data_IF_765181494430
#
_entry.id   IF_765181494430
#
_cell.length_a   1.000
_cell.length_b   1.000
_cell.length_c   1.000
_cell.angle_alpha   90.00
_cell.angle_beta   90.00
_cell.angle_gamma   90.00
#
_symmetry.space_group_name_H-M   'P 1'
#
loop_
_entity.id
_entity.type
_entity.pdbx_description
1 polymer ?
#
# COMPACT_ATOMS: atom_id res chain seq x y z
N UNK A 1 -10.53 -21.84 26.87
CA UNK A 1 -9.31 -20.67 26.19
C UNK A 1 -8.87 -20.12 27.20
N UNK A 2 -7.24 -20.13 26.83
CA UNK A 2 -6.48 -19.35 28.55
C UNK A 2 -7.32 -18.44 28.64
N UNK A 3 -7.31 -17.67 29.75
CA UNK A 3 -7.74 -16.56 30.48
C UNK A 3 -7.10 -15.09 29.10
N UNK A 4 -5.73 -15.33 29.29
CA UNK A 4 -4.73 -14.58 28.71
C UNK A 4 -5.52 -14.01 26.90
N UNK A 5 -5.78 -15.02 26.09
CA UNK A 5 -6.46 -14.71 25.04
C UNK A 5 -8.63 -14.06 24.92
N UNK A 6 -8.33 -14.18 26.45
CA UNK A 6 -9.97 -13.24 26.27
C UNK A 6 -9.43 -11.57 26.77
N UNK A 7 -8.39 -11.44 27.13
CA UNK A 7 -8.61 -9.96 27.28
C UNK A 7 -8.08 -9.91 25.56
N UNK A 8 -7.27 -10.43 24.77
CA UNK A 8 -6.56 -10.31 23.37
C UNK A 8 -8.07 -10.00 22.86
N UNK A 9 -9.40 -10.72 22.89
CA UNK A 9 -10.39 -10.30 22.28
C UNK A 9 -11.29 -8.86 22.61
N UNK A 10 -11.13 -8.43 23.72
CA UNK A 10 -12.10 -7.72 24.07
C UNK A 10 -10.95 -6.24 23.43
N UNK A 11 -9.96 -6.50 22.95
CA UNK A 11 -9.26 -5.13 22.46
C UNK A 11 -9.19 -5.53 20.82
N UNK A 12 -9.74 -6.42 20.17
CA UNK A 12 -9.79 -6.80 18.96
C UNK A 12 -10.59 -6.40 18.25
N UNK A 13 -10.42 -5.72 17.07
CA UNK A 13 -11.19 -4.95 16.14
C UNK A 13 -10.70 -5.45 14.84
N UNK A 14 -11.65 -5.87 13.99
CA UNK A 14 -11.90 -6.35 12.69
C UNK A 14 -12.73 -5.23 11.43
N UNK A 15 -12.00 -4.49 10.96
CA UNK A 15 -12.11 -3.85 9.77
C UNK A 15 -12.78 -3.77 8.56
N UNK A 16 -13.90 -4.75 8.23
CA UNK A 16 -13.95 -5.48 7.12
C UNK A 16 -14.50 -4.33 5.74
N UNK A 17 -15.06 -3.27 6.64
CA UNK A 17 -15.72 -2.43 5.25
C UNK A 17 -15.17 -0.74 5.93
N UNK A 18 -14.28 -0.12 5.67
CA UNK A 18 -13.64 1.03 6.26
C UNK A 18 -14.66 1.67 5.45
N UNK A 19 -14.84 2.69 6.55
CA UNK A 19 -15.99 4.18 6.11
C UNK A 19 -16.85 3.13 4.39
N UNK A 20 -17.65 2.50 5.08
CA UNK A 20 -18.61 1.85 4.62
C UNK A 20 -18.13 1.70 2.40
N UNK A 21 -16.82 1.79 2.65
CA UNK A 21 -16.74 1.28 1.07
C UNK A 21 -16.88 -0.07 0.69
N UNK A 22 -17.00 -0.65 -0.87
CA UNK A 22 -16.69 -1.81 -1.62
C UNK A 22 -15.23 -1.96 -1.07
N UNK A 23 -14.87 -3.49 -0.59
CA UNK A 23 -13.81 -3.71 -0.07
C UNK A 23 -12.89 -3.91 -0.85
N UNK A 24 -13.71 -4.54 -2.38
CA UNK A 24 -13.42 -4.52 -3.59
C UNK A 24 -12.39 -3.28 -4.07
N UNK A 25 -13.00 -2.09 -3.69
CA UNK A 25 -12.48 -0.46 -4.26
C UNK A 25 -11.33 0.12 -3.36
N UNK A 26 -11.09 -0.42 -2.50
CA UNK A 26 -10.32 -0.11 -1.03
C UNK A 26 -8.97 0.39 -1.88
N UNK A 27 -7.95 -1.00 -2.15
CA UNK A 27 -7.24 -1.16 -2.92
C UNK A 27 -6.59 0.59 -3.92
N UNK A 28 -8.04 -0.07 -5.07
CA UNK A 28 -7.82 1.47 -5.86
C UNK A 28 -8.41 2.55 -5.43
N UNK A 29 -9.11 2.45 -4.51
CA UNK A 29 -8.64 4.31 -4.10
C UNK A 29 -7.71 4.77 -3.68
N UNK A 30 -6.81 3.35 -2.49
CA UNK A 30 -5.66 4.11 -2.09
C UNK A 30 -4.96 4.04 -3.35
N UNK A 31 -4.63 3.82 -4.27
CA UNK A 31 -3.77 4.10 -5.31
C UNK A 31 -4.20 5.23 -6.24
N UNK A 32 -5.20 5.86 -6.21
CA UNK A 32 -5.48 7.48 -6.49
C UNK A 32 -5.26 7.92 -5.72
N UNK A 33 -4.96 7.95 -4.37
CA UNK A 33 -4.57 8.60 -3.17
C UNK A 33 -2.71 9.32 -3.46
N UNK A 34 -2.38 7.35 -3.29
CA UNK A 34 -1.40 7.52 -3.94
C UNK A 34 -0.35 8.09 -4.91
N UNK A 35 -1.42 8.30 -5.94
CA UNK A 35 -1.09 9.15 -7.13
C UNK A 35 -1.31 10.70 -7.13
N UNK A 36 -1.62 10.92 -6.09
CA UNK A 36 -2.00 12.70 -5.85
C UNK A 36 -0.68 12.98 -4.87
N UNK A 37 -0.12 12.56 -4.32
CA UNK A 37 0.83 12.84 -3.52
C UNK A 37 2.12 13.22 -3.87
N UNK A 38 2.35 14.84 -3.06
CA UNK A 38 3.42 14.79 -3.81
C UNK A 38 5.04 14.14 -3.53
N UNK A 39 5.54 13.47 -3.12
CA UNK A 39 6.20 11.91 -2.99
C UNK A 39 6.14 11.12 -3.99
N UNK A 40 4.71 10.77 -4.89
CA UNK A 40 4.91 9.91 -5.77
C UNK A 40 5.41 10.37 -7.16
N UNK A 41 5.75 11.82 -6.84
CA UNK A 41 7.35 12.27 -8.18
C UNK A 41 8.27 11.55 -8.16
N UNK A 42 8.81 11.23 -7.01
CA UNK A 42 10.14 10.57 -7.45
C UNK A 42 9.90 8.79 -7.75
N UNK A 43 8.68 8.35 -7.68
CA UNK A 43 8.44 7.08 -7.75
C UNK A 43 8.23 6.98 -9.62
N UNK A 44 8.15 7.47 -10.05
CA UNK A 44 6.80 7.46 -11.13
C UNK A 44 8.63 6.95 -12.19
N UNK A 45 8.68 5.62 -13.24
CA UNK A 45 9.57 5.07 -14.32
C UNK A 45 9.25 5.43 -15.34
N UNK A 46 10.36 6.50 -16.57
CA UNK A 46 9.95 6.89 -17.63
C UNK A 46 10.18 6.19 -18.53
N UNK A 47 10.13 5.60 -19.29
CA UNK A 47 10.40 4.57 -20.99
C UNK A 47 11.94 5.08 -20.91
N UNK A 48 12.16 6.14 -20.83
CA UNK A 48 13.78 6.28 -20.99
C UNK A 48 14.52 5.94 -20.13
N UNK A 49 14.27 6.03 -18.82
CA UNK A 49 15.00 5.52 -17.53
C UNK A 49 14.83 3.63 -17.57
N UNK A 50 13.66 3.49 -17.90
CA UNK A 50 13.49 1.86 -18.03
C UNK A 50 14.77 1.32 -19.61
N UNK A 51 14.72 1.93 -20.05
CA UNK A 51 15.63 1.30 -21.70
C UNK A 51 16.54 1.39 -21.11
N UNK A 52 17.30 2.12 -20.40
CA UNK A 52 19.12 2.56 -19.77
C UNK A 52 19.25 1.73 -18.78
N UNK A 53 18.09 1.84 -17.84
CA UNK A 53 18.66 0.85 -15.95
C UNK A 53 17.65 -0.14 -15.93
N UNK A 54 16.96 -0.65 -16.84
CA UNK A 54 16.00 -1.44 -16.91
C UNK A 54 15.99 -1.92 -14.77
N UNK A 55 15.92 -3.20 -14.66
CA UNK A 55 15.26 -3.50 -13.29
C UNK A 55 16.12 -2.84 -12.12
N UNK A 56 17.22 -1.92 -12.39
CA UNK A 56 18.24 -1.60 -11.51
C UNK A 56 16.85 -0.18 -10.68
N UNK A 57 15.84 0.44 -12.19
CA UNK A 57 14.95 1.44 -11.70
C UNK A 57 13.96 1.00 -10.29
N UNK A 58 14.08 -0.42 -9.89
CA UNK A 58 12.62 -1.10 -8.97
C UNK A 58 13.57 -0.90 -8.03
N UNK A 59 14.85 -1.12 -7.80
CA UNK A 59 15.59 -0.75 -6.59
C UNK A 59 15.49 0.67 -6.00
N UNK A 60 15.57 1.45 -7.32
CA UNK A 60 16.10 2.77 -6.94
C UNK A 60 14.44 3.86 -6.49
N UNK A 61 13.73 3.33 -7.15
CA UNK A 61 12.24 3.91 -7.08
C UNK A 61 11.21 2.81 -6.34
N UNK A 62 11.13 2.00 -5.93
CA UNK A 62 9.75 1.51 -5.43
C UNK A 62 9.78 2.06 -4.53
N UNK A 63 8.44 2.04 -3.59
CA UNK A 63 8.25 2.14 -2.48
C UNK A 63 8.40 1.39 -1.31
N UNK A 64 9.18 0.37 -1.89
CA UNK A 64 8.82 -1.03 -0.70
C UNK A 64 10.53 -1.38 -1.18
N UNK A 65 10.88 -2.36 -0.56
CA UNK A 65 12.50 -3.33 -0.90
C UNK A 65 11.94 -4.10 -2.02
N UNK A 66 12.39 -4.09 -3.09
CA UNK A 66 12.44 -4.54 -4.21
C UNK A 66 13.69 -5.54 -4.72
#
# INVERSE_FOLDING_TARGET
>A
MPPQYRLMLETMDVLTRPKDLDPRMVCWKGAAILACLDTTQEMWITQREWKQFSVRMLRERAPFMW
#
